data_IF_575394444270
#
_entry.id   IF_575394444270
#
_cell.length_a   1.000
_cell.length_b   1.000
_cell.length_c   1.000
_cell.angle_alpha   90.00
_cell.angle_beta   90.00
_cell.angle_gamma   90.00
#
_symmetry.space_group_name_H-M   'P 1'
#
loop_
_entity.id
_entity.type
_entity.pdbx_description
1 polymer ?
#
# COMPACT_ATOMS: atom_id res chain seq x y z
N UNK A 1 27.83 -6.44 -8.88
CA UNK A 1 26.76 -5.66 -9.66
C UNK A 1 25.86 -5.14 -8.62
N UNK A 2 26.28 -3.93 -9.36
CA UNK A 2 25.10 -3.11 -8.02
C UNK A 2 23.46 -3.36 -8.71
N UNK A 3 22.73 -4.09 -7.86
CA UNK A 3 21.40 -4.31 -8.41
C UNK A 3 20.20 -3.37 -8.76
N UNK A 4 20.00 -2.84 -9.48
CA UNK A 4 19.14 -1.80 -10.39
C UNK A 4 17.56 -1.68 -9.92
N UNK A 5 17.15 -1.24 -9.07
CA UNK A 5 15.71 -1.21 -8.49
C UNK A 5 15.19 0.06 -9.48
N UNK A 6 13.89 -0.69 -9.84
CA UNK A 6 12.58 0.29 -10.33
C UNK A 6 11.56 0.41 -9.45
N UNK A 7 11.03 1.45 -9.25
CA UNK A 7 9.83 1.46 -7.95
C UNK A 7 8.49 2.12 -9.49
N UNK A 8 7.59 1.30 -9.45
CA UNK A 8 6.56 1.41 -10.19
C UNK A 8 5.69 1.95 -9.60
N UNK A 9 5.22 3.16 -9.90
CA UNK A 9 4.17 4.01 -9.22
C UNK A 9 4.39 4.39 -7.88
N UNK A 10 5.79 5.03 -8.19
CA UNK A 10 6.35 5.54 -6.77
C UNK A 10 6.59 7.34 -6.93
N UNK A 11 5.19 8.17 -7.42
CA UNK A 11 4.33 9.16 -7.20
C UNK A 11 4.01 9.19 -5.73
N UNK A 12 3.18 7.87 -5.14
CA UNK A 12 2.58 7.36 -4.02
C UNK A 12 3.56 7.69 -2.90
N UNK A 13 2.55 7.62 -1.64
CA UNK A 13 3.34 7.69 -0.72
C UNK A 13 4.06 6.54 0.20
N UNK A 14 3.53 5.41 -0.48
CA UNK A 14 4.53 4.04 -0.45
C UNK A 14 5.47 4.35 -0.85
N UNK A 15 5.84 4.50 -2.12
CA UNK A 15 6.87 4.86 -3.20
C UNK A 15 7.75 5.51 -2.50
N UNK A 16 7.23 6.80 -1.92
CA UNK A 16 7.74 8.30 -1.36
C UNK A 16 8.73 7.13 -0.30
N UNK A 17 8.18 6.36 0.56
CA UNK A 17 8.67 6.01 2.01
C UNK A 17 9.81 4.82 0.95
N UNK A 18 9.56 4.27 0.61
CA UNK A 18 10.65 3.36 -0.22
C UNK A 18 11.54 4.20 -0.99
N UNK A 19 11.77 5.08 -1.45
CA UNK A 19 12.79 5.88 -1.97
C UNK A 19 13.68 6.51 -0.63
N UNK A 20 13.36 6.79 0.14
CA UNK A 20 13.74 7.72 1.07
C UNK A 20 14.66 6.14 2.13
N UNK A 21 13.88 4.97 1.62
CA UNK A 21 14.70 3.82 2.88
C UNK A 21 16.12 3.39 1.42
N UNK A 22 15.57 3.33 0.51
CA UNK A 22 17.23 2.99 -0.11
C UNK A 22 17.94 4.32 -0.58
N UNK A 23 17.52 5.82 -0.57
CA UNK A 23 18.68 6.98 -0.41
C UNK A 23 19.47 6.67 1.11
N UNK A 24 19.16 6.38 2.28
CA UNK A 24 19.26 6.20 3.40
C UNK A 24 20.06 5.11 3.40
N UNK A 25 20.32 4.35 2.08
CA UNK A 25 21.33 3.16 1.91
C UNK A 25 22.13 3.13 1.17
N UNK A 26 22.03 4.54 0.14
CA UNK A 26 23.08 5.22 -0.54
C UNK A 26 22.66 4.19 -1.68
N UNK A 27 21.57 3.35 -1.66
CA UNK A 27 21.09 2.34 -3.06
C UNK A 27 20.75 3.67 -4.18
N UNK A 28 20.85 3.15 -5.03
CA UNK A 28 20.32 3.68 -6.30
C UNK A 28 19.12 3.45 -7.31
N UNK A 29 17.99 3.79 -7.61
CA UNK A 29 16.95 3.57 -7.98
C UNK A 29 16.53 4.39 -8.96
N UNK A 30 15.47 3.43 -9.92
CA UNK A 30 14.87 4.32 -11.21
C UNK A 30 13.05 4.47 -10.28
N UNK A 31 12.74 6.11 -10.40
CA UNK A 31 10.92 5.95 -10.19
C UNK A 31 10.31 6.17 -11.32
N UNK A 32 9.10 5.32 -11.46
CA UNK A 32 8.48 5.10 -13.08
C UNK A 32 7.31 5.69 -12.21
N UNK A 33 6.41 6.76 -13.56
CA UNK A 33 4.95 6.86 -12.82
C UNK A 33 4.84 7.72 -14.32
N UNK A 34 3.32 7.88 -14.31
CA UNK A 34 2.93 8.42 -15.70
C UNK A 34 3.11 10.19 -15.81
N UNK A 35 3.10 10.68 -14.97
CA UNK A 35 3.54 12.37 -14.29
C UNK A 35 5.19 12.97 -14.31
N UNK A 36 5.74 12.86 -15.65
CA UNK A 36 7.04 13.26 -15.10
C UNK A 36 6.85 14.41 -14.30
N UNK A 37 6.12 15.53 -14.37
CA UNK A 37 6.18 16.90 -13.60
C UNK A 37 6.22 16.23 -12.24
N UNK A 38 5.36 14.88 -11.61
CA UNK A 38 5.03 14.84 -10.31
C UNK A 38 6.24 13.94 -9.97
N UNK A 39 6.90 13.02 -10.81
CA UNK A 39 7.95 12.54 -10.22
C UNK A 39 9.11 13.49 -10.08
N UNK A 40 9.34 14.71 -11.11
CA UNK A 40 10.49 15.84 -11.21
C UNK A 40 10.03 16.34 -9.83
N UNK A 41 8.96 16.71 -9.25
CA UNK A 41 8.92 17.43 -7.70
C UNK A 41 8.94 16.82 -6.72
N UNK A 42 8.67 15.73 -6.82
CA UNK A 42 9.53 14.51 -5.44
C UNK A 42 10.58 14.14 -5.42
N UNK A 43 11.61 14.06 -6.94
CA UNK A 43 12.59 13.17 -6.63
C UNK A 43 13.53 13.88 -7.55
N UNK A 44 13.14 14.89 -8.26
CA UNK A 44 14.36 15.67 -9.42
C UNK A 44 15.81 16.65 -7.92
N UNK A 45 15.70 16.46 -6.87
CA UNK A 45 16.56 16.47 -6.23
C UNK A 45 17.41 15.55 -5.43
N UNK A 46 17.12 14.38 -5.89
CA UNK A 46 18.05 13.17 -5.60
C UNK A 46 18.88 12.77 -6.59
N UNK A 47 20.02 12.25 -5.93
CA UNK A 47 21.15 12.21 -6.80
C UNK A 47 21.09 10.77 -7.34
N UNK A 48 20.57 9.88 -6.28
CA UNK A 48 20.11 8.37 -6.35
C UNK A 48 19.12 7.92 -7.57
N UNK A 49 18.41 8.82 -7.47
CA UNK A 49 17.20 8.77 -8.29
C UNK A 49 17.09 8.83 -9.74
N UNK A 50 16.67 8.09 -10.82
CA UNK A 50 16.10 7.79 -12.28
C UNK A 50 15.22 8.46 -12.41
N UNK A 51 14.71 9.42 -12.79
CA UNK A 51 13.43 9.77 -13.26
C UNK A 51 12.92 9.32 -15.08
N UNK A 52 12.30 7.84 -14.84
CA UNK A 52 11.82 7.25 -15.60
C UNK A 52 9.80 7.55 -16.06
N UNK A 53 9.70 8.64 -16.67
CA UNK A 53 7.95 8.26 -16.56
C UNK A 53 7.75 7.50 -18.29
N UNK A 54 6.54 7.06 -17.82
CA UNK A 54 5.79 5.98 -18.45
C UNK A 54 4.62 6.16 -18.95
N UNK A 55 4.27 5.49 -20.05
CA UNK A 55 3.09 5.16 -20.42
C UNK A 55 2.49 3.52 -20.91
N UNK A 56 1.20 3.32 -19.68
CA UNK A 56 1.16 1.97 -20.10
C UNK A 56 0.22 1.60 -21.07
N UNK A 57 -0.04 2.45 -21.75
CA UNK A 57 -0.56 2.56 -23.14
C UNK A 57 0.00 2.32 -24.28
N UNK A 58 1.20 2.72 -24.13
CA UNK A 58 2.64 2.54 -25.29
C UNK A 58 3.67 1.48 -23.85
N UNK A 59 4.06 0.49 -25.30
CA UNK A 59 4.66 -0.89 -24.64
C UNK A 59 6.00 0.00 -24.96
N UNK A 60 6.70 0.35 -25.85
CA UNK A 60 7.64 0.94 -26.16
C UNK A 60 8.46 1.69 -24.74
N UNK A 61 7.30 2.52 -23.96
CA UNK A 61 7.42 3.54 -23.19
C UNK A 61 7.50 2.36 -21.74
N UNK A 62 6.70 1.32 -21.88
CA UNK A 62 6.86 0.48 -20.71
C UNK A 62 8.11 -0.71 -20.53
N UNK A 63 8.65 -0.68 -21.87
CA UNK A 63 9.74 -1.22 -21.84
C UNK A 63 11.00 -0.81 -21.80
N UNK A 64 10.78 0.54 -22.30
CA UNK A 64 12.22 1.23 -22.22
C UNK A 64 12.59 1.85 -20.10
N UNK A 65 10.99 1.51 -19.73
CA UNK A 65 11.26 2.43 -17.92
C UNK A 65 11.55 0.61 -17.43
N UNK A 66 11.89 -0.35 -18.01
CA UNK A 66 11.96 -1.89 -17.44
C UNK A 66 13.46 -1.76 -18.21
N UNK A 67 13.62 -1.25 -18.77
CA UNK A 67 15.05 -1.93 -19.49
C UNK A 67 16.81 -1.28 -18.38
N UNK A 68 17.26 -2.96 -18.27
CA UNK A 68 18.15 -2.48 -17.68
C UNK A 68 18.36 -2.44 -16.27
N UNK A 69 16.73 -2.30 -14.90
CA UNK A 69 16.61 -3.03 -14.07
C UNK A 69 17.03 -4.87 -13.89
N UNK A 70 17.54 -4.90 -12.39
CA UNK A 70 17.10 -6.11 -12.01
C UNK A 70 15.88 -6.34 -11.06
N UNK A 71 15.70 -5.50 -10.75
CA UNK A 71 14.20 -5.93 -9.55
C UNK A 71 13.33 -4.95 -9.59
N UNK A 72 11.76 -4.87 -9.62
CA UNK A 72 11.00 -4.05 -9.98
C UNK A 72 10.38 -4.16 -8.56
N UNK A 73 9.71 -3.25 -8.01
CA UNK A 73 9.03 -2.95 -6.85
C UNK A 73 7.67 -2.56 -7.57
N UNK A 74 6.56 -3.47 -7.55
CA UNK A 74 5.07 -2.54 -7.70
C UNK A 74 4.29 -2.59 -6.78
N UNK A 75 4.38 -0.88 -7.12
CA UNK A 75 3.23 -0.45 -6.26
C UNK A 75 1.80 0.51 -7.02
N UNK A 76 1.45 0.15 -8.27
CA UNK A 76 0.67 1.03 -9.17
C UNK A 76 -0.59 0.79 -8.38
N UNK A 77 -1.35 2.05 -8.05
CA UNK A 77 -2.26 2.39 -7.75
C UNK A 77 -3.41 2.65 -9.07
N UNK A 78 -4.74 2.32 -9.12
CA UNK A 78 -5.47 3.05 -9.92
C UNK A 78 -7.02 3.57 -8.94
N UNK A 79 -7.52 4.62 -9.45
CA UNK A 79 -8.73 5.12 -9.02
C UNK A 79 -9.34 4.13 -8.19
N UNK A 80 -10.54 4.39 -7.67
CA UNK A 80 -11.50 3.09 -6.82
C UNK A 80 -12.68 2.59 -8.10
N UNK A 81 -13.43 3.61 -8.83
CA UNK A 81 -14.12 3.37 -9.95
C UNK A 81 -13.51 2.71 -11.12
N UNK A 82 -11.80 2.57 -10.93
CA UNK A 82 -11.28 2.23 -12.34
C UNK A 82 -10.71 0.68 -11.89
N UNK A 83 -11.15 -0.29 -11.01
CA UNK A 83 -10.12 -1.23 -10.26
C UNK A 83 -9.69 -2.53 -11.17
N UNK A 84 -10.56 -2.48 -12.73
CA UNK A 84 -10.64 -3.29 -13.78
C UNK A 84 -9.21 -3.05 -14.25
N UNK A 85 -8.62 -1.99 -14.05
CA UNK A 85 -6.99 -1.82 -14.51
C UNK A 85 -6.13 -2.47 -13.91
N UNK A 86 -5.99 -2.78 -12.57
CA UNK A 86 -5.28 -3.32 -12.18
C UNK A 86 -4.30 -4.88 -13.03
N UNK A 87 -5.32 -5.61 -12.95
CA UNK A 87 -4.72 -6.93 -13.84
C UNK A 87 -4.31 -6.31 -15.08
N UNK A 88 -4.72 -5.16 -16.08
CA UNK A 88 -4.52 -4.40 -17.60
C UNK A 88 -2.78 -4.04 -17.07
N UNK A 89 -3.07 -3.63 -16.09
CA UNK A 89 -1.44 -2.73 -15.75
C UNK A 89 -0.70 -3.59 -15.57
N UNK A 90 -0.85 -4.57 -14.87
CA UNK A 90 0.12 -5.82 -14.02
C UNK A 90 0.75 -6.39 -15.55
N UNK A 91 -0.19 -6.60 -16.56
CA UNK A 91 -0.31 -7.80 -17.51
C UNK A 91 1.08 -7.01 -18.08
N UNK A 92 0.58 -5.23 -18.82
CA UNK A 92 1.49 -4.71 -19.63
C UNK A 92 3.03 -4.21 -18.60
N UNK A 93 2.64 -4.43 -17.41
CA UNK A 93 4.50 -4.38 -16.32
C UNK A 93 4.85 -5.39 -16.85
N UNK A 94 4.06 -6.64 -16.33
CA UNK A 94 4.99 -8.08 -16.51
C UNK A 94 5.72 -8.39 -17.85
N UNK A 95 4.51 -8.26 -19.07
CA UNK A 95 5.62 -8.37 -20.09
C UNK A 95 6.84 -7.51 -20.32
N UNK A 96 6.56 -6.25 -20.12
CA UNK A 96 7.98 -5.59 -20.44
C UNK A 96 9.14 -5.54 -19.32
N UNK A 97 8.64 -6.28 -18.63
CA UNK A 97 9.77 -6.50 -17.54
C UNK A 97 10.63 -8.08 -17.88
N UNK A 98 9.12 -9.14 -18.29
CA UNK A 98 10.35 -10.42 -18.92
C UNK A 98 10.91 -10.38 -20.19
N UNK A 99 10.18 -9.16 -21.13
CA UNK A 99 10.96 -9.09 -22.21
C UNK A 99 12.46 -8.10 -22.35
N UNK A 100 12.36 -7.31 -21.08
CA UNK A 100 14.21 -6.73 -20.90
C UNK A 100 14.91 -7.33 -19.56
N UNK A 101 14.19 -8.66 -19.55
CA UNK A 101 15.15 -9.60 -18.68
C UNK A 101 15.49 -8.98 -17.14
N UNK A 102 14.13 -8.19 -16.49
CA UNK A 102 14.12 -8.29 -15.16
C UNK A 102 13.85 -9.44 -14.29
N UNK A 103 14.28 -9.68 -13.53
CA UNK A 103 14.69 -11.01 -12.88
C UNK A 103 13.80 -11.25 -11.29
N UNK A 104 13.48 -10.39 -10.76
CA UNK A 104 12.96 -9.91 -9.43
C UNK A 104 11.90 -8.65 -9.75
N UNK A 105 10.40 -9.49 -9.43
CA UNK A 105 9.24 -8.72 -9.08
C UNK A 105 8.85 -8.47 -7.50
N UNK A 106 8.87 -7.63 -6.64
CA UNK A 106 8.28 -7.08 -5.29
C UNK A 106 7.00 -6.74 -5.85
N UNK A 107 5.58 -7.65 -5.03
CA UNK A 107 4.48 -7.16 -5.27
C UNK A 107 4.26 -6.17 -4.24
N UNK A 108 4.05 -4.46 -3.79
CA UNK A 108 3.11 -4.19 -2.24
C UNK A 108 1.93 -4.55 -2.67
N UNK A 109 1.27 -5.58 -2.24
CA UNK A 109 0.31 -5.77 -2.29
C UNK A 109 -1.20 -5.45 -0.80
N UNK A 110 -2.13 -5.89 -0.99
CA UNK A 110 -3.46 -5.49 0.15
C UNK A 110 -3.85 -6.93 0.54
N UNK A 111 -4.89 -6.83 1.27
CA UNK A 111 -5.03 -7.58 2.05
C UNK A 111 -6.64 -8.18 1.26
N UNK A 112 -6.95 -7.32 0.26
CA UNK A 112 -8.35 -7.41 -0.58
C UNK A 112 -8.46 -9.11 -1.35
N UNK A 113 -7.40 -9.54 -1.86
CA UNK A 113 -7.58 -11.17 -2.46
C UNK A 113 -8.02 -12.02 -0.77
N UNK A 114 -7.83 -11.80 0.03
CA UNK A 114 -8.63 -12.87 0.92
C UNK A 114 -10.20 -12.76 1.10
N UNK A 115 -10.89 -12.03 0.81
CA UNK A 115 -11.78 -11.67 1.03
C UNK A 115 -12.25 -11.70 2.63
N UNK A 116 -13.61 -12.15 2.76
CA UNK A 116 -13.83 -12.24 4.39
C UNK A 116 -13.18 -13.60 4.83
N UNK A 117 -12.26 -12.96 5.86
CA UNK A 117 -11.26 -14.28 6.16
C UNK A 117 -12.06 -15.87 7.33
N UNK A 118 -11.32 -16.76 6.88
CA UNK A 118 -12.01 -17.99 7.13
C UNK A 118 -11.20 -18.26 8.78
N UNK A 119 -10.30 -17.48 9.43
CA UNK A 119 -9.42 -17.59 10.52
C UNK A 119 -9.35 -16.06 10.71
N UNK A 120 -8.48 -16.00 12.19
CA UNK A 120 -8.12 -15.18 12.62
C UNK A 120 -7.29 -15.16 13.81
N UNK A 121 -5.52 -14.99 13.75
CA UNK A 121 -5.07 -14.08 12.59
C UNK A 121 -5.00 -15.13 11.17
N UNK A 122 -5.24 -14.18 9.97
CA UNK A 122 -4.86 -14.53 8.80
C UNK A 122 -3.31 -14.47 8.70
N UNK A 123 -2.55 -16.29 8.10
CA UNK A 123 -1.29 -16.46 7.89
C UNK A 123 -1.45 -16.24 6.16
N UNK A 124 -0.47 -16.61 5.65
CA UNK A 124 0.07 -16.49 4.43
C UNK A 124 -0.60 -17.59 3.38
N UNK A 125 -1.01 -18.47 4.24
CA UNK A 125 -1.28 -19.43 3.26
C UNK A 125 -3.13 -19.68 3.33
N UNK A 126 -3.30 -18.72 3.66
CA UNK A 126 -5.09 -18.72 3.70
C UNK A 126 -5.08 -18.21 2.86
N UNK A 127 -6.52 -18.88 2.01
CA UNK A 127 -7.36 -19.07 1.04
C UNK A 127 -7.40 -17.87 0.76
N UNK A 128 -7.34 -17.61 -1.26
CA UNK A 128 -7.75 -16.08 -1.77
C UNK A 128 -8.79 -16.13 -2.75
N UNK A 129 -9.54 -15.89 -1.83
CA UNK A 129 -11.26 -16.26 -1.69
C UNK A 129 -11.80 -15.01 -2.16
N UNK A 130 -11.86 -13.62 -2.82
CA UNK A 130 -12.48 -12.46 -2.65
C UNK A 130 -13.55 -12.42 -3.03
N UNK A 131 -14.74 -12.40 -2.66
CA UNK A 131 -16.43 -12.29 -2.84
C UNK A 131 -16.44 -10.88 -3.46
N UNK A 132 -15.55 -9.83 -3.73
CA UNK A 132 -15.84 -8.43 -4.37
C UNK A 132 -15.53 -8.22 -5.26
N UNK A 133 -15.76 -7.20 -5.97
CA UNK A 133 -14.94 -7.23 -7.38
C UNK A 133 -13.44 -6.24 -7.64
N UNK A 134 -13.16 -5.95 -6.56
CA UNK A 134 -12.42 -5.31 -6.03
C UNK A 134 -10.85 -6.14 -5.54
N UNK A 135 -11.09 -7.27 -4.89
CA UNK A 135 -10.81 -8.32 -4.38
C UNK A 135 -10.67 -9.08 -5.63
N UNK A 136 -11.46 -9.45 -6.36
CA UNK A 136 -11.17 -10.23 -7.83
C UNK A 136 -9.95 -9.73 -8.48
N UNK A 137 -10.01 -8.23 -8.63
CA UNK A 137 -8.68 -7.68 -9.63
C UNK A 137 -7.49 -7.38 -9.02
N UNK A 138 -7.79 -7.28 -7.55
CA UNK A 138 -5.72 -7.21 -6.91
C UNK A 138 -5.69 -8.92 -6.70
N UNK A 139 -6.31 -9.86 -6.72
CA UNK A 139 -6.15 -11.72 -7.14
C UNK A 139 -5.47 -11.55 -8.17
N UNK A 140 -6.66 -11.37 -9.44
CA UNK A 140 -6.52 -11.49 -11.47
C UNK A 140 -4.81 -11.12 -10.95
N UNK A 141 -4.18 -9.96 -10.40
CA UNK A 141 -3.28 -9.21 -10.91
C UNK A 141 -2.29 -9.99 -10.26
N UNK A 142 -2.39 -10.43 -8.49
CA UNK A 142 -1.33 -11.69 -8.07
C UNK A 142 -1.27 -12.34 -9.05
N UNK A 143 -2.08 -13.16 -9.64
CA UNK A 143 -2.14 -14.51 -9.97
C UNK A 143 -1.40 -14.64 -11.30
N UNK A 144 -1.46 -13.31 -12.12
CA UNK A 144 -0.59 -12.66 -13.26
C UNK A 144 1.11 -12.95 -12.71
N UNK A 145 1.49 -12.60 -11.61
CA UNK A 145 2.64 -12.28 -11.02
C UNK A 145 2.94 -13.93 -10.46
N UNK A 146 2.36 -14.56 -10.31
CA UNK A 146 2.67 -15.57 -9.49
C UNK A 146 3.03 -16.74 -11.08
N UNK A 147 1.85 -16.75 -12.05
CA UNK A 147 2.10 -17.33 -13.21
C UNK A 147 3.39 -17.14 -13.89
N UNK A 148 3.60 -16.12 -13.70
CA UNK A 148 5.08 -15.41 -14.48
C UNK A 148 6.40 -16.34 -13.56
N UNK A 149 5.80 -16.47 -12.25
CA UNK A 149 7.62 -17.21 -11.77
C UNK A 149 7.09 -18.59 -11.82
N UNK A 150 5.83 -19.09 -11.64
CA UNK A 150 5.75 -20.72 -11.56
C UNK A 150 6.27 -21.22 -13.51
N UNK A 151 6.35 -20.35 -14.33
CA UNK A 151 6.99 -20.46 -15.77
C UNK A 151 8.75 -20.41 -15.46
N UNK A 152 9.11 -19.90 -14.61
CA UNK A 152 10.21 -19.68 -14.29
C UNK A 152 11.14 -18.39 -14.91
N UNK A 153 10.07 -17.44 -15.42
CA UNK A 153 10.09 -15.83 -16.05
C UNK A 153 10.51 -15.00 -15.37
N UNK A 154 10.87 -15.14 -14.32
CA UNK A 154 11.43 -14.43 -12.92
C UNK A 154 10.79 -14.99 -11.32
N UNK A 155 11.22 -14.39 -10.41
CA UNK A 155 11.18 -14.45 -9.19
C UNK A 155 9.80 -13.80 -8.44
N UNK A 156 9.22 -14.40 -7.65
CA UNK A 156 8.06 -13.03 -7.50
C UNK A 156 8.20 -13.01 -5.81
N UNK A 157 7.80 -12.13 -5.28
CA UNK A 157 7.53 -12.05 -3.98
C UNK A 157 6.40 -11.57 -3.43
N UNK A 158 5.19 -10.71 -3.02
CA UNK A 158 4.22 -10.32 -2.36
C UNK A 158 4.21 -9.86 -0.98
N UNK A 159 4.52 -8.74 -0.47
CA UNK A 159 4.06 -8.11 0.74
C UNK A 159 2.51 -7.82 1.06
N UNK A 160 1.87 -8.32 1.90
CA UNK A 160 0.36 -7.89 1.81
C UNK A 160 0.39 -6.88 2.92
N UNK A 161 0.04 -5.52 2.86
CA UNK A 161 -0.57 -4.73 3.84
C UNK A 161 -1.83 -4.41 4.21
N UNK A 162 -2.27 -4.11 5.21
CA UNK A 162 -3.66 -3.69 5.73
C UNK A 162 -3.61 -2.24 5.25
N UNK A 163 -4.35 -1.30 5.65
CA UNK A 163 -4.71 -0.02 5.60
C UNK A 163 -3.46 0.44 6.37
N UNK A 164 -3.44 1.87 5.58
CA UNK A 164 -2.41 2.74 5.64
C UNK A 164 -2.77 4.02 6.31
N UNK A 165 -1.97 4.67 7.20
CA UNK A 165 -1.72 5.67 7.70
C UNK A 165 -0.26 6.65 8.03
N UNK A 166 -0.59 7.57 8.08
CA UNK A 166 0.93 8.14 8.41
C UNK A 166 0.98 9.96 7.65
N UNK A 167 2.23 11.08 7.54
CA UNK A 167 1.82 12.29 6.89
C UNK A 167 1.74 11.92 5.04
N UNK A 168 0.42 12.57 4.89
CA UNK A 168 0.52 12.84 3.45
C UNK A 168 -0.32 11.98 2.68
N UNK A 169 -0.79 10.69 3.74
CA UNK A 169 -1.79 9.54 3.63
C UNK A 169 -3.12 10.36 2.84
N UNK A 170 -3.34 10.03 1.63
CA UNK A 170 -4.95 10.29 1.66
C UNK A 170 -6.16 8.93 0.84
N UNK A 171 -6.92 9.19 1.64
CA UNK A 171 -8.07 7.80 1.12
C UNK A 171 -8.06 6.97 2.07
N UNK A 172 -7.49 7.26 3.08
CA UNK A 172 -7.58 5.76 4.29
C UNK A 172 -8.71 6.06 4.77
N UNK A 173 -8.93 4.75 5.92
CA UNK A 173 -10.17 4.84 7.45
C UNK A 173 -10.18 5.96 7.66
N UNK A 174 -8.76 6.00 8.53
CA UNK A 174 -8.07 7.40 9.21
C UNK A 174 -8.10 9.09 8.48
N UNK A 175 -8.67 9.00 7.05
CA UNK A 175 -8.97 10.15 6.51
C UNK A 175 -9.67 11.34 7.02
N UNK A 176 -9.28 12.35 7.00
CA UNK A 176 -9.82 13.39 7.36
C UNK A 176 -9.56 13.60 9.33
N UNK A 177 -9.22 12.38 9.59
CA UNK A 177 -9.58 12.53 11.31
C UNK A 177 -8.62 13.75 11.85
N UNK A 178 -7.07 13.81 11.05
CA UNK A 178 -5.84 14.17 11.65
C UNK A 178 -5.93 15.89 11.64
N UNK A 179 -7.05 16.19 10.18
CA UNK A 179 -7.57 17.74 10.21
C UNK A 179 -8.97 17.96 10.92
N UNK A 180 -9.51 17.10 11.05
CA UNK A 180 -10.53 17.39 12.52
C UNK A 180 -9.89 17.47 13.91
N UNK A 181 -9.72 17.27 14.62
CA UNK A 181 -8.32 17.13 15.65
C UNK A 181 -7.58 18.33 15.55
N UNK A 182 -6.86 18.81 14.25
CA UNK A 182 -6.12 19.76 14.52
C UNK A 182 -7.31 21.36 14.04
N UNK A 183 -7.86 21.24 13.69
CA UNK A 183 -8.85 22.41 13.27
C UNK A 183 -9.94 22.16 14.78
N UNK A 184 -10.37 21.68 15.41
CA UNK A 184 -11.77 20.93 16.27
C UNK A 184 -13.01 20.77 15.72
N UNK A 185 -12.65 20.23 14.94
CA UNK A 185 -13.74 20.06 13.69
C UNK A 185 -14.83 18.70 14.14
N UNK A 186 -15.45 18.04 12.79
CA UNK A 186 -15.73 16.34 13.40
C UNK A 186 -14.73 15.51 12.40
N UNK A 187 -14.96 14.53 12.81
CA UNK A 187 -14.13 13.18 12.09
C UNK A 187 -15.37 12.47 12.02
N UNK A 188 -15.47 12.06 10.38
CA UNK A 188 -16.57 11.71 9.97
C UNK A 188 -15.66 10.43 9.49
N UNK A 189 -16.00 9.33 10.16
CA UNK A 189 -15.25 7.57 9.66
C UNK A 189 -16.24 6.71 9.11
N UNK A 190 -15.87 6.12 8.18
CA UNK A 190 -16.64 4.83 7.83
C UNK A 190 -16.75 3.47 9.05
N UNK A 191 -17.67 3.00 9.88
CA UNK A 191 -17.87 2.18 10.47
C UNK A 191 -18.83 1.06 10.04
N UNK A 192 -18.69 0.41 10.83
CA UNK A 192 -17.98 0.59 12.19
C UNK A 192 -17.08 0.77 12.91
N UNK A 193 -16.48 1.38 13.93
CA UNK A 193 -15.45 2.11 13.71
C UNK A 193 -14.85 1.32 15.42
N UNK A 194 -15.88 0.79 15.94
CA UNK A 194 -15.31 0.03 16.70
C UNK A 194 -14.47 -1.57 16.90
N UNK A 195 -15.01 -1.65 15.50
CA UNK A 195 -14.19 -3.60 15.48
C UNK A 195 -13.03 -2.86 14.92
N UNK A 196 -11.94 -4.39 15.77
CA UNK A 196 -10.47 -4.75 15.83
C UNK A 196 -10.02 -4.16 14.41
N UNK A 197 -9.26 -3.64 13.85
CA UNK A 197 -8.38 -3.59 12.66
C UNK A 197 -6.85 -2.91 12.93
N UNK A 198 -6.11 -3.13 11.87
CA UNK A 198 -4.84 -2.99 11.71
C UNK A 198 -4.23 -2.12 10.77
N UNK A 199 -3.54 -1.29 10.87
CA UNK A 199 -2.48 0.04 10.43
C UNK A 199 -1.36 -0.21 10.22
N UNK A 200 -0.78 0.23 8.84
CA UNK A 200 0.55 0.71 8.34
C UNK A 200 0.83 1.72 8.69
N UNK A 201 1.89 2.11 9.40
CA UNK A 201 2.72 3.88 9.75
C UNK A 201 3.82 3.10 8.21
N UNK A 202 3.35 4.50 7.00
CA UNK A 202 4.05 4.44 5.65
C UNK A 202 5.40 4.18 5.33
N UNK A 203 6.09 5.47 6.59
CA UNK A 203 7.55 5.54 6.67
C UNK A 203 8.18 4.18 6.86
N UNK A 204 7.12 3.15 7.90
CA UNK A 204 7.97 1.72 7.80
C UNK A 204 7.66 1.08 6.52
N UNK A 205 7.19 0.86 5.52
CA UNK A 205 6.77 -0.08 4.38
C UNK A 205 8.00 0.50 3.96
N UNK A 206 8.39 1.72 3.69
CA UNK A 206 9.67 2.12 3.22
C UNK A 206 11.23 0.68 3.71
N UNK A 207 11.42 0.97 4.93
CA UNK A 207 12.50 0.16 5.75
C UNK A 207 11.96 -1.14 5.23
N UNK A 208 10.45 -1.73 5.66
CA UNK A 208 10.71 -3.46 5.16
C UNK A 208 11.02 -3.57 4.09
N UNK A 209 9.98 -3.19 2.80
CA UNK A 209 10.42 -3.36 1.63
C UNK A 209 11.76 -2.95 1.46
N UNK A 210 12.91 -1.90 1.95
CA UNK A 210 14.60 -2.41 1.69
C UNK A 210 15.51 -3.53 2.57
N UNK A 211 14.54 -3.74 3.17
CA UNK A 211 15.44 -5.00 4.03
C UNK A 211 14.63 -6.50 3.43
N UNK A 212 13.72 -6.26 2.77
CA UNK A 212 13.36 -7.45 1.95
C UNK A 212 13.85 -7.56 0.61
N UNK A 213 14.59 -6.60 0.43
CA UNK A 213 15.51 -6.09 -1.52
C UNK A 213 16.32 -6.52 -1.58
N UNK A 214 16.95 -6.66 0.27
CA UNK A 214 18.62 -6.95 0.61
C UNK A 214 18.90 -8.68 1.03
N UNK A 215 17.77 -9.37 1.30
CA UNK A 215 17.19 -10.67 1.39
C UNK A 215 17.13 -11.89 0.14
N UNK A 216 17.79 -12.58 0.15
CA UNK A 216 17.63 -13.61 -0.73
C UNK A 216 16.05 -14.56 -0.28
N UNK A 217 15.75 -14.81 0.82
CA UNK A 217 15.15 -15.93 1.36
C UNK A 217 13.37 -15.31 0.64
N UNK A 218 13.20 -14.14 0.62
CA UNK A 218 11.91 -13.23 0.36
C UNK A 218 11.19 -13.59 -0.60
N UNK A 219 12.21 -14.29 -1.68
CA UNK A 219 11.36 -14.77 -2.81
C UNK A 219 10.91 -16.23 -3.15
N UNK A 220 9.94 -15.98 -3.63
CA UNK A 220 9.41 -17.40 -4.14
C UNK A 220 8.35 -17.56 -2.88
N UNK A 221 7.79 -16.62 -2.16
CA UNK A 221 7.02 -16.55 -1.30
C UNK A 221 6.03 -14.86 -1.33
N UNK A 222 4.77 -15.41 -0.39
CA UNK A 222 4.22 -13.87 0.27
C UNK A 222 4.15 -13.70 2.19
N UNK A 223 4.25 -12.63 1.91
CA UNK A 223 4.57 -11.98 3.35
C UNK A 223 3.67 -11.33 3.66
N UNK A 224 3.21 -11.27 5.30
CA UNK A 224 2.35 -10.23 5.56
C UNK A 224 3.39 -9.08 6.55
N UNK A 225 2.75 -7.82 6.28
CA UNK A 225 3.59 -6.96 7.32
C UNK A 225 2.15 -6.30 7.99
N UNK A 226 1.65 -6.26 9.37
CA UNK A 226 0.71 -6.03 9.70
C UNK A 226 0.79 -4.67 10.45
N UNK A 227 1.95 -4.07 10.63
CA UNK A 227 2.38 -2.45 10.79
C UNK A 227 2.22 -2.55 12.67
N UNK A 228 1.66 -1.16 13.24
CA UNK A 228 1.65 -0.91 14.21
C UNK A 228 0.78 -2.00 15.55
N UNK A 229 -0.06 -3.13 14.75
CA UNK A 229 -0.56 -3.93 15.78
C UNK A 229 -2.06 -3.31 15.79
N UNK A 230 -2.83 -4.33 16.65
CA UNK A 230 -3.88 -4.08 16.31
C UNK A 230 -4.82 -3.09 17.23
N UNK A 231 -5.83 -2.13 16.56
CA UNK A 231 -6.38 -1.04 17.39
C UNK A 231 -7.70 -0.69 16.66
N UNK A 232 -8.73 0.06 17.43
CA UNK A 232 -10.06 0.09 17.01
C UNK A 232 -9.88 1.90 16.35
N UNK A 233 -10.44 2.01 14.79
CA UNK A 233 -10.48 3.64 14.82
C UNK A 233 -11.10 4.55 16.11
N UNK A 234 -11.52 3.86 16.32
CA UNK A 234 -12.35 5.04 17.53
C UNK A 234 -11.35 5.20 18.75
N UNK A 235 -10.48 3.85 19.29
CA UNK A 235 -9.67 4.23 19.78
C UNK A 235 -8.21 5.20 19.73
N UNK A 236 -7.71 4.94 17.95
CA UNK A 236 -7.09 5.61 17.34
C UNK A 236 -7.85 7.51 17.25
N UNK A 237 -8.94 7.38 16.68
CA UNK A 237 -9.38 8.98 16.50
C UNK A 237 -9.40 9.35 18.38
N UNK A 238 -9.65 8.87 18.82
CA UNK A 238 -9.69 9.46 20.83
C UNK A 238 -8.21 9.67 21.07
N UNK A 239 -6.95 8.82 20.68
CA UNK A 239 -5.77 9.09 20.76
C UNK A 239 -5.04 10.68 19.95
N UNK A 240 -5.91 10.77 18.63
CA UNK A 240 -5.52 12.10 17.90
C UNK A 240 -6.07 12.96 18.24
N UNK A 241 -7.45 12.91 19.00
CA UNK A 241 -7.95 14.25 19.59
C UNK A 241 -7.60 14.61 20.76
N UNK A 242 -7.09 13.74 21.71
CA UNK A 242 -6.24 14.04 23.44
C UNK A 242 -4.89 14.08 22.90
N UNK A 243 -4.21 14.11 21.94
CA UNK A 243 -3.13 14.69 20.95
C UNK A 243 -2.76 16.06 20.97
N UNK A 244 -4.40 16.58 20.56
CA UNK A 244 -4.42 18.17 19.38
C UNK A 244 -5.17 19.08 21.12
N UNK A 245 -4.96 18.04 22.17
CA UNK A 245 -5.95 19.08 23.59
C UNK A 245 -7.13 19.29 22.76
N UNK A 246 -7.93 18.48 22.74
CA UNK A 246 -9.47 18.66 22.17
C UNK A 246 -9.77 17.40 22.88
N UNK A 247 -11.28 17.89 23.10
CA UNK A 247 -12.60 16.56 23.15
C UNK A 247 -12.88 15.89 21.97
N UNK A 248 -13.15 14.52 21.61
CA UNK A 248 -13.53 13.98 20.81
C UNK A 248 -14.61 14.00 19.95
N UNK A 249 -14.89 14.53 18.65
CA UNK A 249 -15.98 14.75 18.10
C UNK A 249 -15.63 13.37 16.79
N UNK A 250 -16.58 12.58 16.85
CA UNK A 250 -16.17 11.18 15.93
C UNK A 250 -18.22 11.10 15.68
N UNK A 251 -18.26 10.65 13.89
CA UNK A 251 -19.24 10.74 13.26
C UNK A 251 -19.06 9.30 12.59
N UNK A 252 -19.91 8.52 12.66
CA UNK A 252 -19.28 6.89 12.39
C UNK A 252 -20.53 6.90 11.52
N UNK A 253 -19.69 6.55 10.22
CA UNK A 253 -21.17 6.34 8.82
C UNK A 253 -21.03 4.93 8.54
N UNK A 254 -22.24 4.55 8.81
CA UNK A 254 -22.73 3.02 8.76
C UNK A 254 -22.68 2.48 7.48
N UNK A 255 -23.12 1.29 6.65
CA UNK A 255 -23.05 0.71 5.40
C UNK A 255 -24.51 1.43 4.86
N UNK A 256 -25.75 2.06 5.14
CA UNK A 256 -26.44 2.42 4.93
C UNK A 256 -26.17 4.43 4.63
N UNK A 257 -26.05 5.17 5.18
CA UNK A 257 -24.64 6.09 4.84
C UNK A 257 -24.23 6.73 3.95
N UNK A 258 -23.47 4.87 3.89
CA UNK A 258 -22.45 4.90 2.90
C UNK A 258 -23.24 5.40 1.30
N UNK A 259 -24.43 4.39 1.55
CA UNK A 259 -25.08 3.90 -0.11
C UNK A 259 -25.41 5.41 -0.29
N UNK A 260 -26.74 6.01 0.53
CA UNK A 260 -27.06 7.42 0.39
C UNK A 260 -26.04 8.65 -0.04
N UNK A 261 -24.94 8.79 1.01
CA UNK A 261 -24.01 9.57 0.12
C UNK A 261 -23.12 8.95 -1.34
N UNK A 262 -23.08 7.93 -1.23
CA UNK A 262 -22.67 7.06 -2.84
C UNK A 262 -23.60 7.64 -4.11
N UNK A 263 -24.85 8.22 -3.94
CA UNK A 263 -26.01 8.66 -5.26
C UNK A 263 -25.39 10.43 -5.52
N UNK A 264 -24.25 10.90 -4.47
CA UNK A 264 -24.00 11.85 -4.97
C UNK A 264 -22.15 11.86 -5.08
N UNK A 265 -21.33 10.80 -4.62
CA UNK A 265 -19.86 11.22 -4.26
C UNK A 265 -19.48 9.58 -4.54
N UNK A 266 -19.06 9.43 -5.92
CA UNK A 266 -18.38 8.25 -6.40
C UNK A 266 -17.58 7.22 -5.89
N UNK A 267 -17.05 8.23 -5.12
CA UNK A 267 -16.22 7.32 -3.65
C UNK A 267 -16.78 7.00 -2.94
N UNK A 268 -17.62 7.49 -2.27
CA UNK A 268 -18.74 6.24 -1.13
C UNK A 268 -19.58 5.49 -2.28
N UNK A 269 -19.90 5.46 -3.06
CA UNK A 269 -20.46 4.35 -3.81
C UNK A 269 -19.41 3.26 -3.72
N UNK A 270 -17.89 3.55 -4.18
CA UNK A 270 -17.55 2.13 -3.95
C UNK A 270 -16.87 1.97 -3.01
N UNK A 271 -16.94 2.68 -1.53
CA UNK A 271 -16.97 2.10 -0.42
C UNK A 271 -17.97 1.37 0.10
N UNK A 272 -19.08 1.36 -0.13
CA UNK A 272 -20.11 0.40 -0.16
C UNK A 272 -19.44 -1.09 -0.04
N UNK A 273 -19.09 -1.22 -1.10
CA UNK A 273 -18.28 -2.65 -1.50
C UNK A 273 -17.15 -2.91 -0.42
N UNK A 274 -16.49 -1.96 -0.28
CA UNK A 274 -15.26 -2.19 0.76
C UNK A 274 -15.72 -2.66 2.21
N UNK A 275 -17.13 -2.18 2.77
CA UNK A 275 -17.58 -1.67 4.22
C UNK A 275 -17.50 -3.49 4.84
N UNK A 276 -17.28 -4.81 3.92
CA UNK A 276 -16.87 -5.41 4.61
C UNK A 276 -15.60 -5.87 5.62
N UNK A 277 -14.57 -4.76 4.75
CA UNK A 277 -13.41 -4.90 5.89
C UNK A 277 -13.46 -3.97 7.48
N UNK A 278 -14.86 -3.30 7.67
CA UNK A 278 -15.08 -3.28 8.78
C UNK A 278 -15.65 -3.70 9.83
N UNK A 279 -16.58 -4.78 8.95
CA UNK A 279 -17.61 -5.62 9.44
C UNK A 279 -16.64 -7.19 10.17
N UNK A 280 -15.85 -7.42 8.95
CA UNK A 280 -14.97 -8.80 8.82
C UNK A 280 -13.63 -8.39 8.70
N UNK A 281 -12.83 -7.66 9.84
CA UNK A 281 -11.60 -7.26 9.66
C UNK A 281 -10.57 -8.66 9.12
N UNK A 282 -9.71 -8.09 8.56
CA UNK A 282 -8.47 -9.14 8.33
C UNK A 282 -7.47 -8.19 8.62
N UNK A 283 -7.17 -9.61 10.16
CA UNK A 283 -6.27 -9.20 10.97
C UNK A 283 -4.76 -10.07 10.55
N UNK A 284 -3.82 -9.87 9.91
CA UNK A 284 -2.65 -10.71 9.21
C UNK A 284 -1.74 -11.01 10.59
N UNK A 285 -1.73 -12.40 10.42
CA UNK A 285 -0.25 -12.53 11.36
C UNK A 285 1.22 -12.19 10.51
N UNK A 286 2.00 -11.39 10.89
CA UNK A 286 3.71 -11.52 10.37
C UNK A 286 4.51 -11.72 10.77
N UNK A 287 4.29 -12.48 11.56
CA UNK A 287 5.22 -13.41 12.84
C UNK A 287 6.47 -14.05 11.77
N UNK A 288 5.99 -14.35 10.27
CA UNK A 288 6.38 -15.11 9.20
C UNK A 288 7.83 -13.80 8.84
N UNK A 289 7.64 -13.34 8.25
CA UNK A 289 8.34 -11.97 8.04
C UNK A 289 9.35 -11.31 9.11
N UNK A 290 8.87 -11.19 10.26
CA UNK A 290 9.17 -10.80 11.30
C UNK A 290 10.59 -11.74 11.76
N UNK A 291 10.66 -12.99 11.88
CA UNK A 291 11.20 -13.90 11.90
C UNK A 291 12.41 -13.84 11.28
N UNK A 292 12.16 -13.69 9.22
CA UNK A 292 13.15 -13.54 8.38
C UNK A 292 14.27 -12.70 9.02
N UNK A 293 13.45 -11.40 8.59
CA UNK A 293 14.34 -10.07 8.34
C UNK A 293 14.49 -9.93 10.26
N UNK A 294 14.69 -10.53 11.27
CA UNK A 294 14.77 -9.99 12.43
C UNK A 294 13.80 -8.73 13.19
N UNK A 295 14.17 -7.99 14.27
CA UNK A 295 13.79 -6.86 14.29
C UNK A 295 13.38 -5.76 13.06
N UNK A 296 12.12 -6.03 12.58
CA UNK A 296 11.90 -4.51 11.63
C UNK A 296 11.29 -3.80 12.50
N UNK A 297 11.82 -1.98 12.04
CA UNK A 297 11.29 -1.65 13.00
C UNK A 297 9.67 -1.13 12.06
N UNK A 298 9.10 -1.01 13.35
CA UNK A 298 7.05 -0.51 13.41
C UNK A 298 7.37 0.58 14.63
N UNK A 299 6.85 1.60 14.00
CA UNK A 299 6.42 2.72 14.43
C UNK A 299 5.14 2.98 15.40
N UNK A 300 5.56 3.12 17.01
CA UNK A 300 4.23 2.31 17.70
C UNK A 300 3.04 3.34 17.45
N UNK A 301 1.75 2.88 17.40
CA UNK A 301 0.79 3.86 17.13
C UNK A 301 0.68 5.58 17.86
N UNK A 302 1.33 5.07 18.64
CA UNK A 302 1.28 7.09 19.51
C UNK A 302 2.57 7.85 18.45
N UNK A 303 3.53 7.07 18.44
CA UNK A 303 4.79 7.93 17.69
C UNK A 303 4.03 8.49 15.81
N UNK A 304 3.45 6.93 15.50
CA UNK A 304 2.81 7.80 13.89
C UNK A 304 1.92 8.81 14.04
N UNK A 305 0.87 8.67 14.87
CA UNK A 305 -0.20 9.36 15.04
C UNK A 305 0.13 10.82 15.49
N UNK A 306 1.33 10.71 16.49
CA UNK A 306 1.84 12.14 16.56
C UNK A 306 2.41 13.10 15.50
N UNK A 307 3.31 12.42 14.44
CA UNK A 307 4.14 12.80 13.44
C UNK A 307 2.69 13.27 12.06
N UNK A 308 1.84 12.42 11.76
CA UNK A 308 0.64 12.77 11.30
C UNK A 308 -0.29 13.82 11.76
N UNK A 309 -0.45 13.93 13.00
CA UNK A 309 -1.33 15.23 13.44
C UNK A 309 0.00 16.53 13.22
N UNK A 310 1.31 16.39 13.58
CA UNK A 310 2.23 17.30 13.14
C UNK A 310 1.90 17.80 11.81
N UNK A 311 1.84 17.03 10.90
CA UNK A 311 1.70 17.16 9.40
C UNK A 311 0.88 17.78 8.64
N UNK A 312 -0.68 17.60 9.42
CA UNK A 312 -1.91 17.85 9.37
C UNK A 312 -1.90 19.19 9.99
N UNK A 313 -1.22 20.00 10.73
CA UNK A 313 -1.14 21.53 11.82
C UNK A 313 -0.35 22.31 10.54
N UNK A 314 0.57 21.70 9.52
CA UNK A 314 1.45 22.52 8.79
C UNK A 314 0.20 22.97 7.21
#
# INVERSE_FOLDING_TARGET
MVTKIGLWGAAGVAGKAIAQALEAESREYRVVGRSQASLTASYGGSRMAEIAPWDPDDTASTRRAARGLDTLVYLVGVPYDQFRLHPVVMRKTLDAAIAEGVRRVLLVGTVYPYGMPLMTPVKEDHPREPHTFKGRMRKEAEDMLLEAEARGQLQATILRLPDFYGPGVEKSFLDGLFRAAAKGGTAYMIGPIDTPHQFVYVPDIGTVVSAMLANEEVWGRSWHFAGSGVATQRELAERVFAMAGRKPKIFAVGKAGLRVMGLFNPLMREMVEMNYLQTSPVILDDSALSTLLGTTRRTSYEAGLKASLEAALQ
#
